data_IF_064760773034
#
_entry.id   IF_064760773034
#
_cell.length_a   1.000
_cell.length_b   1.000
_cell.length_c   1.000
_cell.angle_alpha   90.00
_cell.angle_beta   90.00
_cell.angle_gamma   90.00
#
_symmetry.space_group_name_H-M   'P 1'
#
loop_
_entity.id
_entity.type
_entity.pdbx_description
1 polymer ?
#
# COMPACT_ATOMS: atom_id res chain seq x y z
N UNK A 1 -26.12 -11.49 -10.31
CA UNK A 1 -27.00 -11.20 -9.16
C UNK A 1 -27.57 -12.63 -8.46
N UNK A 2 -27.76 -13.92 -9.00
CA UNK A 2 -28.05 -14.78 -8.06
C UNK A 2 -27.48 -15.41 -7.11
N UNK A 3 -26.33 -14.79 -6.88
CA UNK A 3 -25.50 -15.64 -5.65
C UNK A 3 -26.14 -15.21 -3.83
N UNK A 4 -27.05 -14.53 -4.04
CA UNK A 4 -27.48 -14.24 -2.44
C UNK A 4 -28.28 -15.05 -1.62
N UNK A 5 -28.71 -16.45 -2.18
CA UNK A 5 -29.65 -16.80 -1.17
C UNK A 5 -28.93 -18.47 -0.82
N UNK A 6 -28.48 -18.23 0.10
CA UNK A 6 -28.42 -19.47 1.38
C UNK A 6 -27.80 -19.01 2.57
N UNK A 7 -28.40 -20.38 3.51
CA UNK A 7 -28.91 -20.17 5.18
C UNK A 7 -27.37 -19.71 5.76
N UNK A 8 -26.60 -20.03 4.88
CA UNK A 8 -25.20 -19.68 5.23
C UNK A 8 -24.13 -18.58 5.23
N UNK A 9 -25.08 -17.67 4.80
CA UNK A 9 -24.45 -16.56 4.25
C UNK A 9 -24.42 -15.28 5.78
N UNK A 10 -25.99 -15.32 6.25
CA UNK A 10 -26.47 -14.68 7.73
C UNK A 10 -25.14 -14.97 8.58
N UNK A 11 -24.86 -16.57 8.80
CA UNK A 11 -23.26 -16.93 9.83
C UNK A 11 -22.18 -16.31 9.58
N UNK A 12 -21.50 -16.47 7.85
CA UNK A 12 -20.60 -15.68 7.26
C UNK A 12 -20.57 -13.62 7.52
N UNK A 13 -21.76 -13.54 7.59
CA UNK A 13 -22.29 -11.89 7.53
C UNK A 13 -22.06 -12.20 8.95
N UNK A 14 -22.57 -12.76 9.87
CA UNK A 14 -22.53 -12.29 11.54
C UNK A 14 -20.91 -12.37 11.69
N UNK A 15 -20.11 -13.61 11.73
CA UNK A 15 -18.91 -13.35 11.63
C UNK A 15 -17.83 -12.41 11.34
N UNK A 16 -18.27 -11.81 9.86
CA UNK A 16 -17.43 -10.94 9.53
C UNK A 16 -17.53 -9.72 10.05
N UNK A 17 -18.83 -8.94 10.63
CA UNK A 17 -19.19 -8.11 11.25
C UNK A 17 -18.64 -8.19 12.96
N UNK A 18 -18.40 -9.37 13.41
CA UNK A 18 -18.23 -9.76 14.66
C UNK A 18 -16.76 -9.59 14.82
N UNK A 19 -16.48 -10.10 13.31
CA UNK A 19 -14.52 -10.06 13.62
C UNK A 19 -13.73 -8.19 13.40
N UNK A 20 -14.93 -7.84 12.26
CA UNK A 20 -14.73 -6.14 12.31
C UNK A 20 -14.81 -5.78 13.63
N UNK A 21 -15.66 -5.76 14.52
CA UNK A 21 -16.27 -5.42 15.49
C UNK A 21 -15.12 -5.56 16.66
N UNK A 22 -14.57 -6.80 16.28
CA UNK A 22 -13.28 -7.33 17.50
C UNK A 22 -11.90 -6.29 16.92
N UNK A 23 -11.75 -6.15 16.02
CA UNK A 23 -10.45 -5.62 15.85
C UNK A 23 -11.23 -3.83 15.88
N UNK A 24 -11.66 -3.80 15.71
CA UNK A 24 -12.27 -2.24 15.60
C UNK A 24 -12.28 -1.19 16.81
N UNK A 25 -13.34 -1.98 17.83
CA UNK A 25 -13.92 -1.62 19.10
C UNK A 25 -12.09 -1.20 20.15
N UNK A 26 -11.36 -2.32 19.71
CA UNK A 26 -9.70 -1.82 21.01
C UNK A 26 -9.29 -1.06 19.64
N UNK A 27 -9.69 -0.82 19.03
CA UNK A 27 -8.46 0.60 18.17
C UNK A 27 -9.36 1.77 18.51
N UNK A 28 -10.47 1.66 18.60
CA UNK A 28 -11.16 2.68 19.30
C UNK A 28 -10.93 3.68 20.35
N UNK A 29 -10.95 2.42 21.08
CA UNK A 29 -11.06 2.27 23.08
C UNK A 29 -9.40 3.03 23.02
N UNK A 30 -8.44 2.42 22.01
CA UNK A 30 -7.37 3.24 22.04
C UNK A 30 -6.72 4.80 21.80
N UNK A 31 -7.77 5.22 20.97
CA UNK A 31 -7.77 6.53 20.45
C UNK A 31 -9.06 7.26 21.30
N UNK A 32 -9.57 6.47 21.90
CA UNK A 32 -10.18 7.22 23.05
C UNK A 32 -9.47 7.61 24.52
N UNK A 33 -8.42 6.76 24.79
CA UNK A 33 -8.12 6.76 25.86
C UNK A 33 -6.39 7.64 25.75
N UNK A 34 -5.54 7.95 24.15
CA UNK A 34 -5.15 8.53 23.92
C UNK A 34 -5.66 10.18 23.36
N UNK A 35 -5.87 10.66 22.69
CA UNK A 35 -6.84 12.13 22.08
C UNK A 35 -8.23 12.24 23.50
N UNK A 36 -8.47 11.65 23.92
CA UNK A 36 -10.50 11.78 24.26
C UNK A 36 -11.13 11.85 23.31
N UNK A 37 -11.04 11.18 22.55
CA UNK A 37 -12.15 10.90 21.06
C UNK A 37 -11.80 9.62 20.41
N UNK A 38 -13.41 9.08 20.68
CA UNK A 38 -12.99 8.12 19.59
C UNK A 38 -12.85 7.59 18.34
N UNK A 39 -12.89 8.95 17.53
CA UNK A 39 -12.18 9.39 16.51
C UNK A 39 -10.55 10.00 16.57
N UNK A 40 -9.91 10.39 15.81
CA UNK A 40 -8.13 10.32 15.82
C UNK A 40 -8.69 11.88 15.87
N UNK A 41 -8.18 13.03 16.21
CA UNK A 41 -8.31 14.51 16.07
C UNK A 41 -8.11 14.69 14.95
N UNK A 42 -8.89 14.62 13.46
CA UNK A 42 -8.71 14.29 12.19
C UNK A 42 -8.88 16.02 11.50
N UNK A 43 -8.60 16.95 12.79
CA UNK A 43 -9.07 17.78 13.15
C UNK A 43 -8.75 19.32 13.38
N UNK A 44 -8.17 20.06 12.79
CA UNK A 44 -7.03 21.10 12.28
C UNK A 44 -6.76 21.66 10.76
N UNK A 45 -6.95 23.07 10.63
CA UNK A 45 -6.86 23.62 9.21
C UNK A 45 -5.10 23.00 8.40
N UNK A 46 -5.36 22.04 7.81
CA UNK A 46 -3.60 21.56 6.59
C UNK A 46 -4.03 20.40 7.69
N UNK A 47 -5.32 19.45 8.13
CA UNK A 47 -5.69 17.98 7.82
C UNK A 47 -5.63 16.85 6.51
N UNK A 48 -6.79 18.34 5.62
CA UNK A 48 -6.70 18.16 4.76
C UNK A 48 -6.00 18.92 2.96
N UNK A 49 -4.71 18.55 2.77
CA UNK A 49 -4.02 19.45 1.64
C UNK A 49 -3.76 18.71 0.64
N UNK A 50 -4.06 18.92 -0.11
CA UNK A 50 -3.91 19.09 -1.44
C UNK A 50 -2.21 19.89 -1.57
N UNK A 51 -0.80 18.93 -2.22
CA UNK A 51 0.20 19.38 -2.72
C UNK A 51 -0.25 19.21 -4.24
N UNK A 52 0.17 20.06 -5.17
CA UNK A 52 0.94 19.41 -6.98
C UNK A 52 2.03 18.11 -6.80
N UNK A 53 2.88 18.41 -5.54
CA UNK A 53 4.31 17.68 -5.45
C UNK A 53 3.97 16.55 -4.17
N UNK A 54 2.52 16.38 -3.87
CA UNK A 54 2.48 15.47 -3.20
C UNK A 54 2.58 13.80 -3.74
N UNK A 55 1.89 13.69 -4.80
CA UNK A 55 2.31 12.61 -6.12
C UNK A 55 3.08 11.76 -5.90
N UNK A 56 4.35 13.31 -6.46
CA UNK A 56 5.29 13.02 -6.87
C UNK A 56 6.51 12.66 -5.70
N UNK A 57 6.29 13.12 -4.03
CA UNK A 57 6.72 12.88 -3.09
C UNK A 57 6.43 11.37 -2.56
N UNK A 58 5.41 10.93 -2.75
CA UNK A 58 4.89 9.37 -2.25
C UNK A 58 6.15 8.54 -3.58
N UNK A 59 6.38 8.70 -4.70
CA UNK A 59 7.26 8.02 -5.49
C UNK A 59 8.41 8.44 -5.27
N UNK A 60 8.77 9.60 -5.13
CA UNK A 60 10.11 9.88 -5.46
C UNK A 60 11.13 11.00 -4.18
N UNK A 61 10.18 10.94 -2.70
CA UNK A 61 11.04 11.99 -2.25
C UNK A 61 12.13 11.50 -1.68
N UNK A 62 13.07 11.46 -1.09
CA UNK A 62 14.08 10.78 -0.95
C UNK A 62 14.67 11.51 0.89
N UNK A 63 14.42 10.84 1.73
CA UNK A 63 14.43 9.14 1.89
C UNK A 63 13.50 8.22 1.76
N UNK A 64 12.23 8.47 1.73
CA UNK A 64 11.07 7.78 2.13
C UNK A 64 10.06 7.74 0.82
N UNK A 65 10.50 7.97 -0.28
CA UNK A 65 9.58 7.64 -1.53
C UNK A 65 10.05 6.05 -1.57
N UNK A 66 8.74 5.75 -2.68
CA UNK A 66 7.97 4.34 -2.89
C UNK A 66 9.47 3.77 -3.77
N UNK A 67 10.31 4.76 -4.79
CA UNK A 67 10.85 3.92 -5.52
C UNK A 67 12.25 3.91 -4.55
N UNK A 68 12.52 4.34 -3.54
CA UNK A 68 13.74 4.40 -2.82
C UNK A 68 13.31 3.00 -1.65
N UNK A 69 12.68 3.34 -1.65
CA UNK A 69 12.08 2.32 0.13
C UNK A 69 11.48 0.98 -0.35
N UNK A 70 11.03 1.15 -1.82
CA UNK A 70 10.10 -0.39 -2.12
C UNK A 70 10.41 -0.48 -3.69
N UNK A 71 11.82 -0.14 -4.18
CA UNK A 71 11.97 -0.27 -5.49
C UNK A 71 11.48 -1.77 -6.34
N UNK A 72 11.43 -2.92 -5.61
CA UNK A 72 10.95 -3.72 -6.64
C UNK A 72 9.31 -3.97 -6.37
N UNK A 73 8.84 -3.18 -5.33
CA UNK A 73 7.25 -2.77 -5.90
C UNK A 73 6.78 -1.86 -6.74
N UNK A 74 7.90 -0.98 -6.70
CA UNK A 74 7.48 0.44 -7.56
C UNK A 74 7.69 -0.51 -9.22
N UNK A 75 9.19 -0.88 -9.27
CA UNK A 75 8.93 -1.90 -10.78
C UNK A 75 7.81 -2.90 -11.09
N UNK A 76 7.42 -3.45 -10.20
CA UNK A 76 6.47 -4.50 -10.15
C UNK A 76 4.82 -3.81 -10.74
N UNK A 77 4.87 -2.61 -10.68
CA UNK A 77 3.53 -1.57 -10.84
C UNK A 77 3.68 -1.44 -12.33
N UNK A 78 5.26 -1.28 -12.51
CA UNK A 78 5.19 -1.41 -14.05
C UNK A 78 4.55 -2.20 -15.02
N UNK A 79 4.36 -3.84 -14.48
CA UNK A 79 4.12 -4.86 -15.17
C UNK A 79 2.81 -5.22 -14.66
N UNK A 80 1.71 -4.11 -13.80
CA UNK A 80 0.60 -4.58 -14.12
C UNK A 80 -0.34 -4.28 -15.59
N UNK A 81 0.84 -3.18 -16.45
CA UNK A 81 -0.18 -2.81 -17.55
C UNK A 81 0.40 -3.82 -18.34
N UNK A 82 0.95 -4.78 -18.58
CA UNK A 82 0.94 -5.74 -19.97
C UNK A 82 0.69 -7.30 -19.06
N UNK A 83 -0.39 -7.40 -18.63
CA UNK A 83 -1.09 -8.47 -18.32
C UNK A 83 -2.46 -8.69 -19.27
N UNK A 84 -2.69 -10.43 -19.16
CA UNK A 84 -3.51 -10.66 -20.55
C UNK A 84 -5.53 -10.39 -19.70
N UNK A 85 -5.48 -10.04 -18.85
CA UNK A 85 -7.00 -9.90 -18.56
C UNK A 85 -7.16 -8.34 -18.23
N UNK A 86 -7.50 -7.36 -19.24
CA UNK A 86 -7.37 -5.86 -19.11
C UNK A 86 -8.34 -5.37 -17.91
N UNK A 87 -9.37 -6.29 -17.93
CA UNK A 87 -10.27 -5.68 -17.22
C UNK A 87 -10.40 -6.07 -15.44
N UNK A 88 -9.68 -6.26 -15.11
CA UNK A 88 -9.18 -6.45 -13.29
C UNK A 88 -8.30 -5.70 -13.08
N UNK A 89 -7.03 -5.04 -14.41
CA UNK A 89 -5.79 -4.53 -14.33
C UNK A 89 -6.37 -3.13 -13.90
N UNK A 90 -7.72 -2.75 -14.93
CA UNK A 90 -8.14 -1.65 -15.05
C UNK A 90 -8.43 -1.28 -13.32
N UNK A 91 -9.64 -1.94 -13.02
CA UNK A 91 -10.08 -1.96 -11.15
C UNK A 91 -9.13 -1.86 -10.71
N UNK A 92 -7.99 -2.93 -10.62
CA UNK A 92 -6.81 -2.25 -10.07
C UNK A 92 -5.68 -0.84 -10.20
N UNK A 93 -5.92 -0.48 -11.19
CA UNK A 93 -5.01 0.31 -11.78
C UNK A 93 -6.15 1.77 -10.85
N UNK A 94 -7.24 1.97 -11.45
CA UNK A 94 -8.33 2.72 -11.06
C UNK A 94 -8.23 3.08 -9.46
N UNK A 95 -8.23 1.54 -8.48
CA UNK A 95 -8.29 1.30 -7.29
C UNK A 95 -6.73 2.26 -6.77
N UNK A 96 -5.87 1.71 -6.93
CA UNK A 96 -4.48 2.34 -6.94
C UNK A 96 -4.47 4.28 -7.09
N UNK A 97 -4.81 4.44 -8.18
CA UNK A 97 -5.39 5.98 -8.38
C UNK A 97 -6.11 6.54 -7.23
N UNK A 98 -7.27 6.16 -7.50
CA UNK A 98 -8.18 6.42 -6.20
C UNK A 98 -7.24 6.66 -4.59
N UNK A 99 -6.30 5.57 -4.57
CA UNK A 99 -5.63 5.50 -2.76
C UNK A 99 -4.82 6.49 -2.99
N UNK A 100 -4.04 6.59 -4.44
CA UNK A 100 -2.89 7.64 -4.02
C UNK A 100 -3.63 8.87 -4.33
N UNK A 101 -4.15 9.21 -4.99
CA UNK A 101 -5.18 10.49 -4.93
C UNK A 101 -5.75 10.78 -3.29
N UNK A 102 -6.53 9.80 -3.09
CA UNK A 102 -6.88 10.16 -1.34
C UNK A 102 -5.71 10.50 -0.19
N UNK A 103 -4.92 9.62 -0.71
CA UNK A 103 -3.54 9.92 0.23
C UNK A 103 -2.76 10.93 -0.01
N UNK A 104 -2.44 11.35 -1.11
CA UNK A 104 -2.51 13.00 -1.55
C UNK A 104 -2.91 13.86 -1.04
N UNK A 105 -4.19 14.02 -0.62
CA UNK A 105 -4.39 15.23 -0.09
C UNK A 105 -4.05 14.92 1.97
N UNK A 106 -4.21 14.04 2.38
CA UNK A 106 -3.20 13.65 3.46
C UNK A 106 -2.53 14.57 4.02
N UNK A 107 -2.50 15.38 5.28
CA UNK A 107 -1.16 16.27 5.69
C UNK A 107 0.19 15.57 5.87
N UNK A 108 -0.13 14.05 5.24
CA UNK A 108 1.26 13.52 5.64
C UNK A 108 1.29 12.62 4.61
N UNK A 109 1.67 12.24 3.08
CA UNK A 109 1.27 11.26 2.42
C UNK A 109 2.13 10.03 1.86
N UNK A 110 3.11 10.55 3.02
CA UNK A 110 4.34 9.36 3.63
C UNK A 110 3.92 8.61 4.67
N UNK A 111 3.03 9.34 5.08
CA UNK A 111 2.96 8.40 6.77
C UNK A 111 3.40 8.76 8.00
N UNK A 112 3.73 10.31 7.87
CA UNK A 112 3.71 10.98 9.57
C UNK A 112 5.61 10.26 9.14
N UNK A 113 6.11 9.92 10.71
CA UNK A 113 7.77 9.49 10.66
C UNK A 113 7.17 8.21 10.12
N UNK A 114 6.47 7.73 9.46
CA UNK A 114 6.89 6.32 8.79
C UNK A 114 7.92 6.27 7.36
N UNK A 115 8.42 4.85 7.79
CA UNK A 115 8.99 4.68 6.98
C UNK A 115 8.63 4.36 5.10
N UNK A 116 9.03 4.89 4.38
CA UNK A 116 8.05 4.52 3.08
C UNK A 116 6.56 5.49 3.32
N UNK A 117 6.04 5.32 2.12
CA UNK A 117 4.19 5.65 1.80
C UNK A 117 3.88 4.43 2.39
N UNK A 118 3.50 3.91 3.45
CA UNK A 118 3.07 3.16 4.35
C UNK A 118 2.01 2.04 4.10
N UNK A 119 0.72 3.44 3.31
CA UNK A 119 -0.57 2.86 3.18
C UNK A 119 -0.46 2.71 1.72
N UNK A 120 0.54 2.35 0.73
CA UNK A 120 0.93 1.57 0.22
C UNK A 120 0.79 -0.02 -0.07
N UNK A 121 1.52 -0.02 1.05
CA UNK A 121 1.16 -1.84 2.23
C UNK A 121 0.02 -2.61 1.58
N UNK A 122 -0.95 -1.79 1.31
CA UNK A 122 -2.24 -2.32 0.83
C UNK A 122 -2.64 -3.26 -0.87
N UNK A 123 -1.50 -2.24 -1.38
CA UNK A 123 -1.46 -2.89 -2.63
C UNK A 123 0.25 -3.38 -3.41
N UNK A 124 0.65 -4.09 -2.00
CA UNK A 124 1.56 -4.72 -2.28
C UNK A 124 1.59 -6.05 -2.74
N UNK A 125 0.42 -6.77 -2.10
CA UNK A 125 0.28 -8.20 -2.73
C UNK A 125 -0.34 -8.17 -4.48
N UNK A 126 -0.91 -7.02 -4.66
CA UNK A 126 -1.25 -6.41 -5.93
C UNK A 126 -0.37 -6.26 -7.00
N UNK A 127 0.54 -5.77 -6.49
CA UNK A 127 1.22 -5.10 -7.43
C UNK A 127 2.68 -6.54 -7.67
N UNK A 128 2.91 -7.56 -6.18
CA UNK A 128 3.71 -8.78 -6.09
C UNK A 128 3.06 -9.87 -7.31
N UNK A 129 1.25 -9.60 -7.71
CA UNK A 129 1.58 -10.88 -8.72
C UNK A 129 1.35 -10.31 -9.91
N UNK A 130 1.70 -9.64 -10.37
CA UNK A 130 2.19 -8.66 -11.75
C UNK A 130 3.82 -9.27 -11.62
N UNK A 131 4.72 -9.14 -10.67
CA UNK A 131 5.75 -9.42 -10.25
C UNK A 131 6.38 -10.99 -10.74
N UNK A 132 5.01 -11.57 -10.24
CA UNK A 132 4.87 -12.91 -10.14
C UNK A 132 5.08 -13.56 -11.83
N UNK A 133 3.89 -13.07 -12.38
CA UNK A 133 3.88 -13.18 -13.92
C UNK A 133 4.76 -13.30 -14.52
N UNK A 134 5.21 -11.87 -14.47
CA UNK A 134 6.49 -11.74 -14.94
C UNK A 134 8.02 -12.51 -14.77
N UNK A 135 7.85 -13.32 -13.48
CA UNK A 135 9.44 -14.07 -13.35
C UNK A 135 9.30 -15.51 -14.03
N UNK A 136 7.86 -15.65 -13.81
CA UNK A 136 7.19 -17.29 -14.39
C UNK A 136 7.41 -16.84 -16.42
N UNK A 137 7.79 -16.06 -16.64
CA UNK A 137 8.01 -15.91 -18.18
C UNK A 137 9.38 -15.84 -18.41
N UNK A 138 10.13 -16.08 -17.24
CA UNK A 138 11.95 -15.19 -17.65
C UNK A 138 12.35 -16.95 -17.32
N UNK A 139 13.68 -17.34 -18.05
CA UNK A 139 14.79 -18.34 -17.97
C UNK A 139 15.64 -18.13 -16.44
N UNK A 140 15.49 -19.43 -16.27
CA UNK A 140 16.29 -19.31 -14.54
C UNK A 140 17.36 -19.03 -14.79
N UNK A 141 18.44 -18.67 -16.26
CA UNK A 141 19.56 -18.09 -16.33
C UNK A 141 19.29 -16.61 -15.72
N UNK A 142 18.33 -16.02 -16.13
CA UNK A 142 17.12 -13.96 -15.28
C UNK A 142 17.12 -14.46 -13.93
N UNK A 143 16.40 -15.37 -14.13
CA UNK A 143 15.67 -15.59 -12.22
C UNK A 143 16.98 -15.22 -11.26
N UNK A 144 17.70 -15.48 -11.35
CA UNK A 144 18.84 -15.30 -10.63
C UNK A 144 19.57 -14.44 -10.69
N UNK A 145 20.24 -13.50 -11.41
CA UNK A 145 20.49 -11.96 -11.21
C UNK A 145 19.94 -11.08 -11.24
N UNK A 146 18.26 -11.31 -12.09
CA UNK A 146 17.32 -10.40 -11.08
C UNK A 146 16.93 -10.58 -9.79
N UNK A 147 16.70 -11.43 -9.01
CA UNK A 147 16.84 -11.54 -7.75
C UNK A 147 18.31 -10.82 -6.67
N UNK A 148 19.07 -11.14 -7.60
CA UNK A 148 20.27 -10.50 -6.42
C UNK A 148 19.98 -9.08 -6.93
N UNK A 149 19.97 -8.79 -8.24
CA UNK A 149 19.79 -7.41 -7.83
C UNK A 149 18.88 -6.59 -6.87
N UNK A 150 17.54 -7.53 -6.67
CA UNK A 150 16.82 -6.84 -5.83
C UNK A 150 16.90 -7.22 -4.56
N UNK A 151 17.66 -8.07 -3.89
CA UNK A 151 17.88 -8.18 -2.41
C UNK A 151 19.14 -6.96 -2.68
N UNK A 152 20.07 -6.71 -3.22
CA UNK A 152 21.28 -5.42 -3.88
C UNK A 152 20.52 -4.07 -3.06
N UNK A 153 19.40 -4.00 -4.08
CA UNK A 153 18.82 -2.96 -3.77
C UNK A 153 18.07 -2.26 -2.34
N UNK A 154 17.51 -3.58 -2.14
CA UNK A 154 16.71 -3.62 -0.36
C UNK A 154 18.14 -3.44 0.33
N UNK A 155 18.80 -3.86 0.41
CA UNK A 155 20.17 -3.74 1.27
C UNK A 155 21.02 -2.50 1.46
N UNK A 156 21.02 -1.96 -0.02
CA UNK A 156 21.36 -0.69 -0.17
C UNK A 156 21.02 0.14 0.71
N UNK A 157 19.59 0.02 -0.09
CA UNK A 157 18.75 1.27 0.72
C UNK A 157 18.91 0.67 2.47
N UNK A 158 18.60 -0.03 2.76
CA UNK A 158 18.47 -0.24 4.42
C UNK A 158 19.79 -0.26 4.85
N UNK A 159 20.73 0.41 4.34
CA UNK A 159 22.13 0.55 5.00
C UNK A 159 21.98 2.51 4.76
N UNK A 160 21.37 2.73 3.43
CA UNK A 160 21.51 4.30 3.71
C UNK A 160 20.41 4.99 4.47
N UNK A 161 19.63 4.12 5.04
CA UNK A 161 18.74 4.35 6.35
C UNK A 161 19.01 4.83 7.27
N UNK A 162 19.92 3.42 7.87
CA UNK A 162 20.94 3.03 8.90
C UNK A 162 21.88 4.80 9.24
N UNK A 163 22.20 5.21 7.98
CA UNK A 163 23.25 6.38 7.91
C UNK A 163 22.68 7.59 7.82
N UNK A 164 21.23 7.75 6.80
CA UNK A 164 20.42 8.87 7.17
C UNK A 164 19.50 9.27 8.21
N UNK A 165 19.12 8.39 8.93
CA UNK A 165 18.15 8.30 9.75
C UNK A 165 18.77 8.73 11.29
N UNK A 166 18.76 10.07 11.69
CA UNK A 166 18.85 10.72 13.12
C UNK A 166 18.57 9.79 14.22
#
# INVERSE_FOLDING_TARGET
LAYFTNKHKLTDLLRFFLSTLLVTIPQLMVWNFQFGSFLPPMSGDGFWKFSPSSIANIFFDLPNGLFFTAPVIFISGIFLTFQKKPRYMLYAFFSLLAFLLITSFWWSPLGGASFGPRFLITFYPLLALSLAEKIKSMSYSKIIPFTVIFISLNLIHSLIFLYVSP
#
